data_IF_230795946306
#
_entry.id   IF_230795946306
#
_cell.length_a   1.000
_cell.length_b   1.000
_cell.length_c   1.000
_cell.angle_alpha   90.00
_cell.angle_beta   90.00
_cell.angle_gamma   90.00
#
_symmetry.space_group_name_H-M   'P 1'
#
loop_
_entity.id
_entity.type
_entity.pdbx_description
1 polymer ?
#
# COMPACT_ATOMS: atom_id res chain seq x y z
N UNK A 1 -3.39 12.18 6.69
CA UNK A 1 -3.71 10.75 6.54
C UNK A 1 -3.46 9.96 7.61
N UNK A 2 -4.96 9.58 7.98
CA UNK A 2 -5.44 8.41 8.89
C UNK A 2 -5.69 6.94 8.64
N UNK A 3 -4.71 6.41 9.57
CA UNK A 3 -5.84 4.83 9.34
C UNK A 3 -6.99 4.68 9.12
N UNK A 4 -7.69 4.02 8.20
CA UNK A 4 -8.79 3.61 8.00
C UNK A 4 -9.20 3.04 6.90
N UNK A 5 -10.34 2.94 6.73
CA UNK A 5 -11.45 2.32 5.78
C UNK A 5 -11.41 2.96 4.45
N UNK A 6 -10.72 2.54 3.22
CA UNK A 6 -10.89 3.79 1.70
C UNK A 6 -11.52 3.30 0.89
N UNK A 7 -12.78 4.19 0.61
CA UNK A 7 -14.04 4.04 -0.06
C UNK A 7 -13.00 3.24 -1.52
N UNK A 8 -13.70 2.29 -2.01
CA UNK A 8 -13.21 1.85 -3.38
C UNK A 8 -13.86 2.46 -4.51
N UNK A 9 -13.00 3.28 -5.38
CA UNK A 9 -13.13 4.10 -6.28
C UNK A 9 -12.31 3.60 -7.51
N UNK A 10 -13.28 3.85 -8.93
CA UNK A 10 -12.83 3.60 -10.08
C UNK A 10 -11.45 4.45 -10.67
N UNK A 11 -10.32 4.21 -10.77
CA UNK A 11 -9.16 5.07 -11.51
C UNK A 11 -8.48 4.60 -12.43
N UNK A 12 -8.33 5.04 -13.60
CA UNK A 12 -7.50 4.18 -15.05
C UNK A 12 -6.19 5.15 -14.63
N UNK A 13 -5.65 4.46 -14.31
CA UNK A 13 -3.85 4.80 -14.01
C UNK A 13 -3.31 3.50 -15.31
N UNK A 14 -3.29 3.81 -16.72
CA UNK A 14 -2.61 3.22 -17.16
C UNK A 14 -1.25 2.84 -17.31
N UNK A 15 -0.55 1.83 -16.86
CA UNK A 15 1.22 1.42 -16.70
C UNK A 15 1.69 1.70 -15.55
N UNK A 16 0.62 1.71 -14.36
CA UNK A 16 1.32 2.14 -13.18
C UNK A 16 1.29 0.95 -12.31
N UNK A 17 0.79 -0.70 -12.92
CA UNK A 17 0.89 -1.12 -12.56
C UNK A 17 -0.12 -1.78 -10.92
N UNK A 18 0.37 -2.49 -9.88
CA UNK A 18 -0.10 -2.62 -8.67
C UNK A 18 1.12 -1.58 -7.55
N UNK A 19 0.20 -1.09 -7.27
CA UNK A 19 1.05 -0.26 -6.19
C UNK A 19 0.14 -0.47 -4.70
N UNK A 20 0.40 0.38 -3.43
CA UNK A 20 -0.27 -0.09 -2.55
C UNK A 20 0.67 0.96 -1.43
N UNK A 21 0.18 1.29 -0.19
CA UNK A 21 0.27 2.28 0.86
C UNK A 21 -0.06 1.94 2.33
N UNK A 22 1.11 1.46 2.41
CA UNK A 22 0.92 1.29 4.07
C UNK A 22 2.11 2.13 4.86
N UNK A 23 1.11 1.92 6.23
CA UNK A 23 2.19 2.56 7.54
C UNK A 23 2.70 1.45 8.22
N UNK A 24 3.16 1.83 9.09
CA UNK A 24 3.95 1.25 10.29
C UNK A 24 3.11 0.69 11.50
N UNK A 25 1.77 1.05 11.55
CA UNK A 25 0.89 0.60 12.26
C UNK A 25 0.46 -0.79 11.96
N UNK A 26 -0.36 -1.60 13.50
CA UNK A 26 -0.65 -2.72 13.37
C UNK A 26 -1.73 -2.71 12.30
N UNK A 27 -2.75 -2.19 11.54
CA UNK A 27 -3.64 -2.01 10.91
C UNK A 27 -3.12 -2.74 9.41
N UNK A 28 -1.81 -1.93 9.44
CA UNK A 28 -1.16 -2.14 7.38
C UNK A 28 -0.72 -2.99 8.09
N UNK A 29 0.10 -3.62 9.02
CA UNK A 29 1.07 -4.81 8.76
C UNK A 29 0.30 -6.07 8.83
N UNK A 30 -1.23 -6.32 9.28
CA UNK A 30 -1.78 -7.20 9.06
C UNK A 30 -2.70 -7.13 7.29
N UNK A 31 -2.74 -6.12 7.27
CA UNK A 31 -3.34 -6.31 5.68
C UNK A 31 -2.36 -6.55 4.53
N UNK A 32 -0.81 -6.08 4.79
CA UNK A 32 0.25 -6.50 3.83
C UNK A 32 0.33 -7.86 4.03
N UNK A 33 0.62 -8.26 5.23
CA UNK A 33 0.61 -9.99 5.76
C UNK A 33 -0.54 -10.64 4.73
N UNK A 34 -1.88 -10.48 5.23
CA UNK A 34 -3.03 -11.22 4.51
C UNK A 34 -3.24 -11.11 2.93
N UNK A 35 -2.33 -9.67 2.44
CA UNK A 35 -2.41 -9.91 1.05
C UNK A 35 -1.12 -9.77 0.31
N UNK A 36 -0.17 -10.27 1.13
CA UNK A 36 1.09 -10.34 1.13
C UNK A 36 1.36 -11.47 -0.77
N UNK A 37 0.68 -12.36 -0.04
CA UNK A 37 0.36 -13.54 -1.39
C UNK A 37 0.08 -12.91 -2.80
N UNK A 38 -1.12 -12.06 -2.73
CA UNK A 38 -1.65 -11.49 -3.64
C UNK A 38 -0.96 -10.02 -4.44
N UNK A 39 -0.49 -9.45 -3.65
CA UNK A 39 0.75 -8.40 -3.57
C UNK A 39 1.82 -8.87 -4.42
N UNK A 40 2.70 -9.91 -3.91
CA UNK A 40 3.64 -10.53 -4.71
C UNK A 40 3.00 -11.20 -6.22
N UNK A 41 2.75 -11.93 -6.19
CA UNK A 41 1.64 -12.55 -7.37
C UNK A 41 1.50 -11.66 -8.61
N UNK A 42 0.77 -10.33 -8.53
CA UNK A 42 0.97 -8.67 -9.21
C UNK A 42 1.92 -8.09 -8.90
N UNK A 43 3.11 -8.43 -8.46
CA UNK A 43 4.59 -7.47 -8.60
C UNK A 43 4.11 -6.15 -7.87
N UNK A 44 3.23 -6.04 -7.63
CA UNK A 44 3.13 -4.96 -6.22
C UNK A 44 3.91 -3.91 -6.25
N UNK A 45 4.11 -2.82 -5.30
CA UNK A 45 5.06 -2.33 -5.06
C UNK A 45 4.05 -1.25 -4.35
N UNK A 46 5.01 -1.37 -2.99
CA UNK A 46 4.74 -1.13 -1.56
C UNK A 46 5.39 1.07 -1.41
N UNK A 47 4.52 1.61 -1.46
CA UNK A 47 4.81 2.70 -0.88
C UNK A 47 4.65 3.02 0.97
N UNK A 48 5.94 3.25 1.66
CA UNK A 48 6.06 3.25 3.14
C UNK A 48 5.05 4.87 2.98
N UNK A 49 3.96 5.06 3.61
CA UNK A 49 3.13 6.60 3.94
C UNK A 49 3.88 7.53 5.51
N UNK A 50 3.67 6.42 6.03
CA UNK A 50 4.21 6.46 7.10
C UNK A 50 5.49 5.44 8.19
N UNK A 51 6.31 5.95 8.05
CA UNK A 51 7.06 5.31 9.09
C UNK A 51 8.34 5.80 9.89
N UNK A 52 7.93 4.75 10.82
CA UNK A 52 9.28 5.86 12.55
C UNK A 52 10.38 5.64 12.02
N UNK A 53 10.83 4.67 11.76
CA UNK A 53 12.56 4.59 11.67
C UNK A 53 12.62 3.71 10.60
N UNK A 54 13.84 3.46 9.87
CA UNK A 54 14.42 2.58 9.10
C UNK A 54 14.18 1.09 9.20
N UNK A 55 14.29 0.25 11.25
CA UNK A 55 13.91 -0.53 11.49
C UNK A 55 12.12 -0.80 11.21
N UNK A 56 11.38 -0.05 10.92
CA UNK A 56 10.03 -0.49 10.33
C UNK A 56 9.96 -1.01 9.21
N UNK A 57 10.52 -0.20 8.38
CA UNK A 57 10.54 -0.36 7.29
C UNK A 57 11.25 -1.93 7.12
N UNK A 58 12.06 -2.24 7.55
CA UNK A 58 12.59 -3.93 7.55
C UNK A 58 11.72 -4.43 7.69
N UNK A 59 11.21 -4.66 9.00
CA UNK A 59 10.00 -4.85 9.86
C UNK A 59 9.12 -5.28 8.56
N UNK A 60 8.56 -3.99 7.89
CA UNK A 60 7.57 -4.33 6.97
C UNK A 60 7.72 -5.30 5.57
N UNK A 61 8.99 -5.06 5.41
CA UNK A 61 10.01 -5.71 3.87
C UNK A 61 9.58 -7.18 4.63
N UNK A 62 10.01 -7.03 6.01
CA UNK A 62 10.19 -9.20 6.32
C UNK A 62 9.03 -9.53 6.28
N UNK A 63 7.97 -9.20 6.28
CA UNK A 63 6.56 -9.33 6.54
C UNK A 63 5.75 -9.95 5.21
N UNK A 64 6.64 -9.28 4.09
CA UNK A 64 5.76 -9.66 2.56
C UNK A 64 7.47 -9.35 1.95
N UNK A 65 7.90 -11.07 2.02
CA UNK A 65 9.34 -10.64 1.22
C UNK A 65 8.84 -11.12 -0.59
N UNK A 66 9.62 -10.69 -1.14
CA UNK A 66 9.34 -10.63 -2.53
C UNK A 66 8.50 -9.33 -3.20
N UNK A 67 7.94 -8.60 -2.35
CA UNK A 67 7.32 -7.41 -2.64
C UNK A 67 8.05 -6.52 -2.70
N UNK A 68 8.31 -5.62 -3.66
CA UNK A 68 9.25 -4.05 -3.55
C UNK A 68 8.42 -3.34 -2.61
N UNK A 69 9.27 -3.11 -1.58
CA UNK A 69 9.01 -1.68 -0.67
C UNK A 69 9.73 -0.80 -0.67
N UNK A 70 9.04 0.88 -1.09
CA UNK A 70 10.17 1.65 -1.02
C UNK A 70 9.72 2.95 0.04
N UNK A 71 10.50 3.28 0.41
CA UNK A 71 10.47 4.44 0.99
C UNK A 71 10.27 5.42 0.41
N UNK A 72 9.98 5.97 -0.34
CA UNK A 72 9.08 7.17 -0.77
C UNK A 72 8.07 8.05 0.14
N UNK A 73 8.08 9.35 -0.05
CA UNK A 73 6.79 9.95 0.15
C UNK A 73 5.54 9.70 -0.63
N UNK A 74 5.62 8.47 0.12
CA UNK A 74 4.21 7.81 -0.84
C UNK A 74 2.68 9.18 -0.26
N UNK A 75 3.42 9.81 0.78
CA UNK A 75 2.42 11.40 0.88
C UNK A 75 2.16 11.84 -0.46
N UNK A 76 3.03 11.81 -1.53
CA UNK A 76 3.08 12.30 -2.53
C UNK A 76 2.05 12.18 -3.10
N UNK A 77 1.86 10.48 -3.53
CA UNK A 77 1.03 9.85 -4.30
C UNK A 77 -0.14 10.02 -3.92
N UNK A 78 -0.31 10.01 -2.30
CA UNK A 78 -1.26 9.67 -1.83
C UNK A 78 -2.43 11.35 -2.11
N UNK A 79 -1.17 12.33 -1.84
CA UNK A 79 -2.02 13.75 -1.82
C UNK A 79 -2.45 14.05 -3.06
N UNK A 80 -1.49 13.34 -4.43
CA UNK A 80 -2.26 13.84 -5.32
C UNK A 80 -3.38 12.60 -5.87
N UNK A 81 -3.16 11.61 -5.39
CA UNK A 81 -4.85 10.99 -5.33
C UNK A 81 -5.95 11.74 -4.48
N UNK A 82 -5.61 12.37 -3.42
CA UNK A 82 -6.84 13.05 -2.47
C UNK A 82 -6.79 11.56 -1.43
N UNK A 83 -5.70 10.79 -1.49
CA UNK A 83 -6.17 9.51 -0.18
C UNK A 83 -5.70 9.68 0.83
N UNK A 84 -6.52 10.06 2.03
CA UNK A 84 -7.40 10.02 3.68
C UNK A 84 -6.94 9.26 4.28
N UNK A 85 -6.89 8.05 3.89
CA UNK A 85 -6.83 6.59 4.62
C UNK A 85 -6.18 5.81 3.89
N UNK A 86 -5.44 4.79 4.77
CA UNK A 86 -4.48 4.06 4.39
C UNK A 86 -4.90 2.82 5.41
N UNK A 87 -4.52 1.20 5.31
CA UNK A 87 -4.29 1.10 3.94
C UNK A 87 -4.99 0.69 2.45
N UNK A 88 -4.15 0.81 0.97
CA UNK A 88 -5.06 0.91 -0.19
C UNK A 88 -4.12 0.89 -0.98
N UNK A 89 -4.83 -0.43 -1.75
CA UNK A 89 -3.98 -1.27 -3.02
C UNK A 89 -4.78 -0.30 -4.36
N UNK A 90 -3.81 0.11 -4.84
CA UNK A 90 -4.21 0.95 -6.51
C UNK A 90 -3.65 -0.16 -7.54
N UNK A 91 -4.70 0.06 -8.53
CA UNK A 91 -4.17 -0.94 -9.39
C UNK A 91 -4.49 -0.09 -10.91
N UNK A 92 -4.36 -0.92 -11.89
CA UNK A 92 -4.17 -0.05 -13.13
C UNK A 92 -6.27 0.57 -13.58
N UNK A 93 -6.76 -0.48 -13.03
CA UNK A 93 -8.53 -0.42 -12.94
C UNK A 93 -9.17 0.18 -11.67
N UNK A 94 -8.43 0.60 -10.83
CA UNK A 94 -9.09 1.65 -9.62
C UNK A 94 -7.95 1.33 -8.01
N UNK A 95 -8.58 2.13 -7.18
CA UNK A 95 -8.13 2.22 -5.88
C UNK A 95 -8.94 1.32 -5.18
N UNK A 96 -8.65 0.87 -4.27
CA UNK A 96 -9.35 0.26 -3.08
C UNK A 96 -8.35 -0.02 -1.76
N UNK A 97 -9.54 0.23 -0.62
CA UNK A 97 -9.00 -0.27 0.93
C UNK A 97 -8.40 -1.71 1.17
N UNK A 98 -9.96 -2.47 0.48
CA UNK A 98 -9.96 -3.71 0.93
C UNK A 98 -9.32 -4.81 -0.43
N UNK A 99 -8.16 -5.66 -0.57
CA UNK A 99 -8.07 -6.27 -1.22
C UNK A 99 -8.56 -7.55 -0.77
N UNK A 100 -9.60 -7.66 -1.64
CA UNK A 100 -10.72 -8.92 -1.77
C UNK A 100 -9.88 -9.98 -2.72
N UNK A 101 -9.86 -11.07 -2.28
CA UNK A 101 -8.86 -12.00 -3.10
C UNK A 101 -9.79 -12.55 -4.66
#
# INVERSE_FOLDING_TARGET
MTPGEVTPRPLQLPGIGALFLVGDDALSRQWLQANAAALRERQAVGMVVSVADENSLRTLRELAPGVMMVPSSGSALARRLQLNHWPVLITDSGISGVVTP
#
